data_IF_046125146426
#
_entry.id   IF_046125146426
#
_cell.length_a   1.000
_cell.length_b   1.000
_cell.length_c   1.000
_cell.angle_alpha   90.00
_cell.angle_beta   90.00
_cell.angle_gamma   90.00
#
_symmetry.space_group_name_H-M   'P 1'
#
loop_
_entity.id
_entity.type
_entity.pdbx_description
1 polymer ?
#
# COMPACT_ATOMS: atom_id res chain seq x y z
N UNK A 1 -24.83 13.25 19.96
CA UNK A 1 -23.68 13.63 18.72
C UNK A 1 -22.64 12.39 18.17
N UNK A 2 -22.42 11.40 19.36
CA UNK A 2 -22.01 10.41 18.76
C UNK A 2 -22.67 9.26 17.42
N UNK A 3 -23.54 9.07 17.26
CA UNK A 3 -23.95 8.29 16.18
C UNK A 3 -23.73 9.20 15.13
N UNK A 4 -23.62 10.49 14.92
CA UNK A 4 -23.36 11.46 13.55
C UNK A 4 -21.81 11.58 13.65
N UNK A 5 -21.21 11.59 14.27
CA UNK A 5 -19.49 11.63 14.20
C UNK A 5 -18.93 9.97 13.75
N UNK A 6 -19.58 8.96 14.41
CA UNK A 6 -19.61 7.79 13.61
C UNK A 6 -19.67 7.49 12.57
N UNK A 7 -20.61 7.91 11.64
CA UNK A 7 -21.42 8.71 10.13
C UNK A 7 -20.34 9.40 9.51
N UNK A 8 -20.27 10.21 9.60
CA UNK A 8 -19.63 10.83 9.46
C UNK A 8 -17.84 10.60 8.89
N UNK A 9 -17.28 10.20 9.96
CA UNK A 9 -16.30 9.61 9.95
C UNK A 9 -15.89 8.42 9.05
N UNK A 10 -17.20 7.17 8.75
CA UNK A 10 -17.22 6.62 8.19
C UNK A 10 -17.76 7.30 6.48
N UNK A 11 -18.11 8.12 6.38
CA UNK A 11 -18.26 8.60 5.01
C UNK A 11 -16.73 8.80 4.47
N UNK A 12 -15.96 9.89 5.35
CA UNK A 12 -14.69 10.02 4.86
C UNK A 12 -13.92 8.84 4.64
N UNK A 13 -14.10 8.00 5.26
CA UNK A 13 -13.19 6.59 5.19
C UNK A 13 -13.88 5.61 3.61
N UNK A 14 -15.02 5.94 3.53
CA UNK A 14 -15.76 5.35 2.40
C UNK A 14 -15.06 6.18 0.84
N UNK A 15 -14.74 7.57 1.32
CA UNK A 15 -14.63 7.97 0.09
C UNK A 15 -13.02 8.05 -0.16
N UNK A 16 -11.99 8.02 1.26
CA UNK A 16 -10.52 8.01 0.93
C UNK A 16 -10.56 6.28 0.14
N UNK A 17 -11.37 5.09 0.46
CA UNK A 17 -11.35 3.94 -0.18
C UNK A 17 -11.43 3.92 -1.52
N UNK A 18 -12.50 4.56 -2.05
CA UNK A 18 -13.07 5.03 -3.32
C UNK A 18 -11.75 5.75 -3.65
N UNK A 19 -11.24 6.43 -3.22
CA UNK A 19 -9.95 7.28 -4.16
C UNK A 19 -8.46 6.34 -4.31
N UNK A 20 -8.52 5.39 -3.61
CA UNK A 20 -7.13 4.41 -3.76
C UNK A 20 -7.46 3.14 -4.41
N UNK A 21 -9.16 2.69 -4.90
CA UNK A 21 -9.18 2.06 -5.71
C UNK A 21 -9.39 2.99 -7.20
N UNK A 22 -9.38 3.91 -7.42
CA UNK A 22 -8.52 4.50 -8.97
C UNK A 22 -7.40 4.47 -9.01
N UNK A 23 -7.17 4.33 -10.61
CA UNK A 23 -5.70 4.92 -11.14
C UNK A 23 -5.08 6.12 -10.78
N UNK A 24 -4.08 6.12 -10.58
CA UNK A 24 -3.04 7.50 -10.18
C UNK A 24 -3.64 8.88 -11.35
N UNK A 25 -4.07 8.59 -12.43
CA UNK A 25 -4.34 9.36 -13.57
C UNK A 25 -5.73 9.66 -12.57
N UNK A 26 -6.28 9.28 -12.55
CA UNK A 26 -8.07 10.09 -11.86
C UNK A 26 -8.21 10.16 -10.02
N UNK A 27 -6.97 9.80 -9.57
CA UNK A 27 -7.08 9.92 -8.01
C UNK A 27 -7.35 11.72 -7.40
N UNK A 28 -6.40 12.63 -8.73
CA UNK A 28 -6.07 14.04 -7.97
C UNK A 28 -7.75 14.75 -8.32
N UNK A 29 -8.21 14.59 -9.56
CA UNK A 29 -10.13 15.06 -10.02
C UNK A 29 -10.84 14.54 -9.01
N UNK A 30 -10.85 13.18 -8.47
CA UNK A 30 -11.94 12.27 -7.59
C UNK A 30 -11.43 12.87 -6.33
N UNK A 31 -10.72 13.45 -6.10
CA UNK A 31 -10.41 13.74 -4.53
C UNK A 31 -10.71 15.15 -4.65
N UNK A 32 -10.45 16.04 -5.30
CA UNK A 32 -10.85 17.61 -4.98
C UNK A 32 -12.34 17.26 -5.70
N UNK A 33 -13.30 16.27 -5.80
CA UNK A 33 -14.44 16.21 -6.02
C UNK A 33 -15.31 16.11 -5.24
N UNK A 34 -14.35 14.82 -4.30
CA UNK A 34 -14.88 14.73 -3.00
C UNK A 34 -15.07 15.73 -1.90
N UNK A 35 -14.11 16.36 -1.92
CA UNK A 35 -13.14 17.22 -1.01
C UNK A 35 -14.05 18.32 -0.87
N UNK A 36 -14.42 18.56 -2.18
CA UNK A 36 -15.92 20.16 -2.47
C UNK A 36 -16.94 19.32 -1.89
N UNK A 37 -17.74 18.37 -2.45
CA UNK A 37 -18.72 18.10 -1.93
C UNK A 37 -19.23 18.24 -0.54
N UNK A 38 -18.24 17.52 0.13
CA UNK A 38 -17.90 17.33 1.82
C UNK A 38 -17.92 19.05 2.08
N UNK A 39 -17.11 19.45 1.64
CA UNK A 39 -17.27 21.30 1.98
C UNK A 39 -18.47 21.76 2.02
N UNK A 40 -19.43 21.61 0.76
CA UNK A 40 -20.74 21.94 0.37
C UNK A 40 -21.66 21.56 1.53
N UNK A 41 -21.64 20.15 2.41
CA UNK A 41 -21.91 19.43 3.12
C UNK A 41 -22.07 19.92 4.44
N UNK A 42 -21.20 20.71 4.72
CA UNK A 42 -20.44 21.66 6.05
C UNK A 42 -19.74 20.84 6.89
N UNK A 43 -19.15 19.88 5.90
CA UNK A 43 -18.08 19.27 6.79
C UNK A 43 -16.91 19.34 6.24
N UNK A 44 -16.62 20.34 6.59
CA UNK A 44 -15.02 20.81 6.55
C UNK A 44 -13.74 20.02 7.22
N UNK A 45 -13.82 19.68 8.43
CA UNK A 45 -12.58 18.19 8.73
C UNK A 45 -12.53 17.12 7.85
N UNK A 46 -13.51 16.96 7.08
CA UNK A 46 -13.79 15.59 6.04
C UNK A 46 -13.15 16.21 4.88
N UNK A 47 -13.49 17.36 4.95
CA UNK A 47 -12.77 17.74 3.18
C UNK A 47 -11.52 18.60 3.51
N UNK A 48 -10.70 18.29 4.39
CA UNK A 48 -9.24 18.43 5.20
C UNK A 48 -8.82 17.33 4.65
N UNK A 49 -9.28 16.09 5.43
CA UNK A 49 -8.80 14.52 5.18
C UNK A 49 -8.97 13.77 4.27
N UNK A 50 -9.84 14.47 3.72
CA UNK A 50 -10.02 13.74 1.96
C UNK A 50 -8.58 14.40 1.17
N UNK A 51 -8.50 15.86 1.49
CA UNK A 51 -7.93 16.33 0.70
C UNK A 51 -6.06 16.26 1.16
N UNK A 52 -6.13 16.03 2.10
CA UNK A 52 -4.34 15.08 2.72
C UNK A 52 -4.21 13.85 2.15
N UNK A 53 -5.04 13.14 1.46
CA UNK A 53 -4.90 12.23 0.86
C UNK A 53 -3.84 11.87 -0.06
N UNK A 54 -3.11 11.65 -0.43
CA UNK A 54 -1.88 11.21 -1.51
C UNK A 54 -1.79 10.35 -2.32
N UNK A 55 -1.64 11.15 -3.58
CA UNK A 55 -1.61 10.39 -4.97
C UNK A 55 -1.10 9.08 -4.67
N UNK A 56 -1.23 7.44 -4.81
CA UNK A 56 -0.27 6.60 -4.77
C UNK A 56 0.18 6.47 -6.06
N UNK A 57 1.43 5.66 -5.72
CA UNK A 57 2.54 5.12 -6.54
C UNK A 57 1.69 4.02 -7.95
N UNK A 58 2.04 4.19 -9.09
CA UNK A 58 1.38 3.11 -9.81
C UNK A 58 0.85 1.91 -9.17
N UNK A 59 2.42 1.26 -8.87
CA UNK A 59 2.81 0.12 -8.40
C UNK A 59 2.26 -0.34 -7.08
N UNK A 60 2.09 1.03 -6.15
CA UNK A 60 1.34 0.68 -4.82
C UNK A 60 -0.40 0.41 -5.51
N UNK A 61 -0.81 1.58 -6.01
CA UNK A 61 -1.89 1.33 -6.54
C UNK A 61 -2.61 0.01 -7.11
N UNK A 62 -1.50 -0.99 -8.16
CA UNK A 62 -1.76 -2.22 -8.14
C UNK A 62 -1.77 -3.08 -7.55
N UNK A 63 -0.84 -2.70 -6.35
CA UNK A 63 -1.28 -3.62 -5.39
C UNK A 63 -2.55 -3.10 -4.38
N UNK A 64 -3.38 -2.69 -4.58
CA UNK A 64 -4.21 -2.33 -3.88
C UNK A 64 -5.51 -2.59 -4.66
N UNK A 65 -5.43 -2.98 -6.21
CA UNK A 65 -6.36 -3.06 -6.87
C UNK A 65 -6.52 -4.99 -6.17
N UNK A 66 -4.90 -5.66 -6.29
CA UNK A 66 -5.20 -7.12 -6.08
C UNK A 66 -5.83 -7.38 -5.25
N UNK A 67 -5.56 -6.39 -3.85
CA UNK A 67 -6.02 -6.59 -2.50
C UNK A 67 -7.32 -6.37 -3.17
N UNK A 68 -8.20 -5.91 -3.39
CA UNK A 68 -9.56 -5.38 -3.65
C UNK A 68 -10.62 -6.42 -4.73
N UNK A 69 -9.57 -6.85 -5.62
CA UNK A 69 -10.30 -7.26 -6.31
C UNK A 69 -10.03 -8.74 -6.31
N UNK A 70 -9.02 -9.40 -5.29
CA UNK A 70 -9.24 -10.69 -4.84
C UNK A 70 -8.88 -10.76 -3.29
N UNK A 71 -10.10 -10.16 -2.30
CA UNK A 71 -10.18 -10.56 -1.10
C UNK A 71 -9.44 -11.87 -0.65
N UNK A 72 -10.61 -13.40 -1.03
CA UNK A 72 -9.34 -13.80 -0.30
C UNK A 72 -8.38 -14.68 -0.87
N UNK A 73 -7.65 -14.31 -1.58
CA UNK A 73 -6.41 -14.44 -2.08
C UNK A 73 -5.34 -13.66 -1.67
N UNK A 74 -5.57 -12.47 -1.08
CA UNK A 74 -5.08 -11.89 -0.33
C UNK A 74 -5.00 -11.90 1.19
N UNK A 75 -6.41 -12.10 1.58
CA UNK A 75 -6.04 -12.64 3.02
C UNK A 75 -5.08 -14.08 2.85
N UNK A 76 -5.21 -15.30 2.32
CA UNK A 76 -4.03 -16.45 2.27
C UNK A 76 -2.74 -15.79 2.38
N UNK A 77 -2.84 -14.70 1.44
CA UNK A 77 -0.93 -14.01 1.53
C UNK A 77 -0.72 -13.76 3.12
N UNK A 78 -1.69 -13.19 3.51
CA UNK A 78 -1.67 -12.71 4.93
C UNK A 78 -1.14 -13.89 6.31
N UNK A 79 -2.04 -14.12 6.21
CA UNK A 79 -1.75 -15.56 6.47
C UNK A 79 -0.07 -16.15 6.45
N UNK A 80 0.07 -16.45 5.16
CA UNK A 80 0.88 -17.08 4.51
C UNK A 80 2.41 -16.34 5.55
N UNK A 81 2.43 -14.89 5.17
CA UNK A 81 3.21 -13.91 5.88
C UNK A 81 3.60 -14.00 7.48
N UNK A 82 2.32 -14.50 8.04
CA UNK A 82 2.33 -14.49 9.49
C UNK A 82 3.16 -16.15 9.63
N UNK A 83 2.64 -16.97 9.50
CA UNK A 83 2.89 -18.63 8.97
C UNK A 83 4.68 -19.11 8.79
N UNK A 84 4.78 -18.05 8.06
CA UNK A 84 6.73 -17.73 7.48
C UNK A 84 7.23 -17.11 8.02
N UNK A 85 6.95 -16.16 8.87
CA UNK A 85 7.66 -15.36 10.04
C UNK A 85 7.91 -16.08 11.50
N UNK A 86 6.97 -16.38 11.71
CA UNK A 86 6.63 -17.87 12.67
C UNK A 86 7.91 -19.15 12.57
N UNK A 87 7.96 -19.26 11.28
CA UNK A 87 8.37 -20.35 11.01
C UNK A 87 10.51 -19.61 10.42
N UNK A 88 10.23 -18.76 10.06
CA UNK A 88 11.95 -18.60 10.12
C UNK A 88 12.71 -18.56 11.60
N UNK A 89 11.95 -18.45 12.80
CA UNK A 89 12.60 -18.65 14.17
C UNK A 89 13.03 -19.74 14.53
N UNK A 90 12.98 -20.69 13.71
CA UNK A 90 12.40 -22.12 14.37
C UNK A 90 13.49 -23.29 12.87
N UNK A 91 13.79 -22.84 11.38
CA UNK A 91 14.44 -23.62 10.61
C UNK A 91 15.79 -23.69 10.43
N UNK A 92 16.25 -24.82 9.88
CA UNK A 92 17.41 -24.96 9.70
C UNK A 92 17.53 -24.44 8.28
N UNK A 93 19.36 -24.27 7.86
CA UNK A 93 19.63 -23.94 6.60
C UNK A 93 19.23 -24.41 5.54
N UNK A 94 18.92 -25.82 4.94
CA UNK A 94 17.87 -26.20 4.15
C UNK A 94 16.72 -25.61 4.07
N UNK A 95 15.94 -26.04 4.98
CA UNK A 95 14.70 -25.45 5.53
C UNK A 95 14.43 -23.67 4.80
N UNK A 96 15.24 -23.40 5.60
CA UNK A 96 15.07 -22.14 4.70
C UNK A 96 15.17 -21.58 3.29
N UNK A 97 16.08 -22.58 2.07
CA UNK A 97 16.30 -22.49 0.99
C UNK A 97 15.00 -22.46 0.41
N UNK A 98 14.46 -23.85 1.15
CA UNK A 98 13.13 -24.27 0.35
C UNK A 98 11.85 -23.48 0.17
N UNK A 99 12.08 -22.74 1.43
CA UNK A 99 11.08 -21.86 2.04
C UNK A 99 11.28 -20.47 0.89
N UNK A 100 12.13 -19.96 0.85
CA UNK A 100 13.06 -19.08 -0.14
C UNK A 100 12.54 -18.97 -1.45
N UNK A 101 12.68 -20.29 -1.66
CA UNK A 101 12.03 -20.45 -3.04
C UNK A 101 10.14 -20.90 -3.15
N UNK A 102 9.58 -20.96 -2.29
CA UNK A 102 8.30 -21.25 -1.95
C UNK A 102 7.80 -19.41 -2.51
N UNK A 103 8.56 -18.39 -1.33
CA UNK A 103 8.37 -17.54 -1.71
C UNK A 103 8.31 -16.37 -2.70
N UNK A 104 9.23 -16.47 -3.46
CA UNK A 104 9.45 -16.25 -4.76
C UNK A 104 8.66 -16.81 -5.85
N UNK A 105 8.43 -17.78 -5.68
CA UNK A 105 7.12 -18.29 -6.37
C UNK A 105 5.93 -17.59 -6.11
N UNK A 106 5.54 -17.69 -5.46
CA UNK A 106 4.16 -16.46 -5.16
C UNK A 106 4.00 -15.39 -4.97
N UNK A 107 5.28 -14.90 -4.34
CA UNK A 107 5.15 -13.09 -5.07
C UNK A 107 4.98 -12.79 -6.43
N UNK A 108 5.73 -13.61 -7.43
CA UNK A 108 5.58 -13.72 -8.73
C UNK A 108 4.20 -13.87 -9.42
N UNK A 109 4.23 -14.87 -8.58
CA UNK A 109 2.44 -15.17 -9.10
C UNK A 109 1.12 -13.97 -9.00
N UNK A 110 1.38 -13.47 -7.78
CA UNK A 110 0.62 -12.08 -7.01
C UNK A 110 0.93 -11.05 -7.83
N UNK A 111 2.04 -10.86 -8.30
CA UNK A 111 3.18 -9.89 -9.08
C UNK A 111 2.15 -9.99 -10.38
N UNK A 112 2.09 -10.72 -10.92
CA UNK A 112 1.42 -11.23 -12.54
C UNK A 112 0.49 -11.19 -12.38
N UNK A 113 -0.45 -11.49 -11.67
CA UNK A 113 -1.78 -11.12 -11.02
C UNK A 113 -1.96 -9.51 -11.12
N UNK A 114 -1.62 -8.83 -10.22
CA UNK A 114 -1.98 -7.49 -9.90
C UNK A 114 -1.45 -6.45 -11.30
N UNK A 115 -0.51 -7.42 -12.16
CA UNK A 115 -0.34 -6.89 -13.91
C UNK A 115 -1.56 -6.96 -14.87
N UNK A 116 -1.68 -7.92 -14.45
CA UNK A 116 -3.32 -8.49 -15.12
C UNK A 116 -4.18 -7.74 -14.77
N UNK A 117 -4.65 -7.69 -13.78
CA UNK A 117 -5.85 -6.27 -13.22
C UNK A 117 -5.43 -5.05 -13.42
N UNK A 118 -4.11 -4.51 -13.26
CA UNK A 118 -4.14 -3.23 -14.06
C UNK A 118 -3.73 -3.08 -15.56
N UNK A 119 -3.68 -3.86 -16.28
CA UNK A 119 -4.10 -3.84 -17.78
C UNK A 119 -5.35 -3.80 -18.58
N UNK A 120 -6.48 -4.90 -17.53
CA UNK A 120 -7.73 -4.64 -17.60
C UNK A 120 -8.16 -3.37 -17.16
N UNK A 121 -7.97 -2.98 -16.19
CA UNK A 121 -7.97 -1.57 -15.87
C UNK A 121 -7.32 0.02 -17.31
N UNK A 122 -6.98 -0.62 -18.37
CA UNK A 122 -6.50 0.22 -18.78
C UNK A 122 -4.89 0.85 -18.52
N UNK A 123 -3.94 0.48 -17.55
CA UNK A 123 -3.07 1.37 -17.18
C UNK A 123 -1.98 -0.39 -17.07
N UNK A 124 -1.50 -0.82 -18.15
CA UNK A 124 -0.70 -1.56 -18.56
C UNK A 124 0.66 -1.61 -17.99
N UNK A 125 1.28 -2.37 -16.56
CA UNK A 125 2.27 -2.08 -15.75
C UNK A 125 3.64 -2.21 -16.92
N UNK A 126 4.90 -1.26 -16.78
CA UNK A 126 5.80 -1.51 -17.78
C UNK A 126 6.75 -2.86 -16.10
N UNK A 127 8.03 -3.18 -17.02
CA UNK A 127 9.02 -4.20 -15.90
C UNK A 127 9.13 -4.09 -14.95
N UNK A 128 9.88 -2.34 -14.92
CA UNK A 128 9.91 -1.29 -13.76
C UNK A 128 9.17 -1.47 -12.91
N UNK A 129 8.22 -0.97 -12.96
CA UNK A 129 6.53 -0.93 -12.16
C UNK A 129 6.26 -2.67 -11.45
N UNK A 130 6.13 -3.64 -11.89
CA UNK A 130 5.96 -4.76 -12.12
C UNK A 130 6.71 -4.80 -10.46
N UNK A 131 8.51 -4.55 -10.71
CA UNK A 131 9.42 -5.18 -9.70
C UNK A 131 8.89 -4.58 -8.58
N UNK A 132 8.36 -3.19 -8.63
CA UNK A 132 7.85 -2.68 -7.26
C UNK A 132 6.64 -2.60 -6.75
N UNK A 133 5.93 -3.89 -7.60
CA UNK A 133 4.72 -4.35 -6.86
C UNK A 133 5.16 -5.81 -6.04
N UNK A 134 6.67 -6.91 -6.99
CA UNK A 134 7.13 -7.53 -5.97
C UNK A 134 7.96 -7.28 -5.41
N UNK A 135 8.20 -6.17 -4.77
CA UNK A 135 9.17 -5.22 -3.67
C UNK A 135 7.94 -5.07 -2.52
N UNK A 136 6.90 -4.60 -3.09
CA UNK A 136 5.81 -4.25 -1.43
C UNK A 136 5.56 -6.07 -1.13
N UNK A 137 4.90 -6.66 -2.34
CA UNK A 137 4.58 -7.98 -1.72
C UNK A 137 5.77 -8.78 -0.95
N UNK A 138 6.75 -8.61 -1.01
CA UNK A 138 7.78 -9.43 -0.55
C UNK A 138 7.68 -9.09 1.33
N UNK A 139 7.93 -7.35 1.12
CA UNK A 139 7.33 -6.14 2.36
C UNK A 139 6.44 -6.98 3.05
N UNK A 140 5.64 -6.78 2.85
CA UNK A 140 4.29 -8.02 3.19
C UNK A 140 4.80 -9.37 3.76
N UNK A 141 4.86 -9.92 3.06
CA UNK A 141 5.76 -11.46 3.67
C UNK A 141 6.49 -10.77 4.76
N UNK A 142 7.48 -10.15 4.39
CA UNK A 142 8.71 -9.93 5.81
C UNK A 142 8.12 -9.13 6.86
N UNK A 143 7.46 -8.55 7.06
CA UNK A 143 7.22 -7.55 7.85
C UNK A 143 5.81 -7.86 8.31
N UNK A 144 5.17 -7.47 9.84
CA UNK A 144 3.92 -7.31 10.30
C UNK A 144 3.39 -5.89 9.70
N UNK A 145 4.21 -4.80 9.99
CA UNK A 145 3.93 -3.36 9.75
C UNK A 145 3.53 -3.48 8.45
N UNK A 146 4.31 -4.14 7.30
CA UNK A 146 4.02 -3.84 6.01
C UNK A 146 2.64 -4.58 5.85
N UNK A 147 2.22 -5.63 6.11
CA UNK A 147 1.10 -6.54 6.33
C UNK A 147 -0.08 -5.75 6.63
N UNK A 148 0.06 -5.10 7.86
CA UNK A 148 -1.00 -3.98 8.48
C UNK A 148 -1.31 -2.69 7.65
N UNK A 149 -0.63 -2.46 6.97
CA UNK A 149 -0.42 -1.27 5.79
C UNK A 149 -1.26 -1.59 4.45
N UNK A 150 -0.66 -2.61 3.95
CA UNK A 150 -1.30 -3.49 2.48
C UNK A 150 -2.68 -4.00 2.75
N UNK A 151 -3.03 -4.67 3.74
CA UNK A 151 -4.44 -5.17 4.55
C UNK A 151 -5.56 -3.69 4.58
N UNK A 152 -4.82 -2.74 4.97
CA UNK A 152 -5.36 -1.00 4.71
C UNK A 152 -5.87 -1.05 3.28
N UNK A 153 -5.69 -1.42 2.16
CA UNK A 153 -5.77 -1.60 1.03
C UNK A 153 -5.68 0.22 0.39
N UNK A 154 -4.69 0.93 1.10
CA UNK A 154 -4.60 2.34 0.77
C UNK A 154 -2.81 2.85 0.90
N UNK A 155 -1.94 1.98 0.04
CA UNK A 155 -0.90 2.02 -0.47
C UNK A 155 -0.98 3.21 -1.21
N UNK A 156 -0.12 4.07 0.02
CA UNK A 156 0.46 5.63 -1.02
C UNK A 156 2.35 5.31 -2.03
N UNK A 157 2.67 4.29 -1.42
CA UNK A 157 3.83 4.15 -2.09
C UNK A 157 4.01 2.86 -2.48
N UNK A 158 5.22 2.18 -2.83
CA UNK A 158 5.94 0.94 -3.22
C UNK A 158 6.35 0.42 -1.60
N UNK A 159 6.55 -0.79 -0.74
CA UNK A 159 6.85 -0.65 0.49
C UNK A 159 8.21 -1.52 0.27
N UNK A 160 9.14 -1.27 1.28
CA UNK A 160 10.42 -1.71 1.42
C UNK A 160 10.87 -2.54 2.09
N UNK A 161 11.15 -3.94 2.26
CA UNK A 161 11.42 -4.42 4.00
C UNK A 161 12.58 -3.95 4.19
N UNK A 162 12.67 -3.71 5.81
CA UNK A 162 13.83 -3.67 6.28
C UNK A 162 14.77 -4.29 6.01
N UNK A 163 15.29 -3.18 5.51
CA UNK A 163 17.52 -3.94 4.53
C UNK A 163 17.63 -4.67 6.07
N UNK A 164 18.08 -5.59 5.87
CA UNK A 164 19.02 -6.64 7.24
C UNK A 164 20.45 -6.02 6.87
N UNK A 165 20.87 -5.29 5.88
CA UNK A 165 22.10 -4.56 5.37
C UNK A 165 21.52 -3.19 4.98
N UNK A 166 21.00 -2.32 5.93
CA UNK A 166 21.65 -1.42 6.20
C UNK A 166 22.27 -1.10 7.22
N UNK A 167 23.53 -1.54 7.77
CA UNK A 167 24.78 -1.10 8.60
C UNK A 167 25.08 0.29 7.78
N UNK A 168 24.91 1.43 8.22
CA UNK A 168 25.76 2.89 8.20
C UNK A 168 25.44 3.10 6.58
N UNK A 169 24.61 4.23 6.47
CA UNK A 169 25.33 5.47 5.30
C UNK A 169 24.18 6.47 6.58
N UNK A 170 25.16 7.70 6.50
CA UNK A 170 24.92 8.90 7.14
C UNK A 170 24.05 9.87 6.24
N UNK A 171 22.75 9.62 6.76
CA UNK A 171 21.99 10.88 5.89
C UNK A 171 22.31 12.17 5.47
N UNK A 172 22.15 12.72 4.89
CA UNK A 172 22.47 13.95 4.15
C UNK A 172 21.95 15.05 5.51
N UNK A 173 22.85 15.68 5.96
CA UNK A 173 22.43 16.73 7.25
C UNK A 173 21.76 17.73 6.34
N UNK A 174 20.66 17.92 6.75
CA UNK A 174 19.53 19.03 6.75
C UNK A 174 20.06 20.49 7.22
N UNK A 175 20.35 21.38 5.74
CA UNK A 175 20.74 22.42 6.16
C UNK A 175 19.30 23.51 7.19
N UNK A 176 19.90 24.11 7.95
CA UNK A 176 18.66 24.70 8.76
C UNK A 176 19.02 26.05 8.49
N UNK A 177 17.78 27.06 8.14
CA UNK A 177 17.98 28.25 7.60
C UNK A 177 18.30 29.47 8.72
N UNK A 178 19.64 30.23 8.40
CA UNK A 178 19.46 31.19 9.19
C UNK A 178 19.11 32.86 8.88
N UNK A 179 17.81 32.76 10.16
CA UNK A 179 17.39 33.94 10.23
C UNK A 179 17.80 34.90 10.47
N UNK A 180 17.95 36.21 9.97
CA UNK A 180 18.70 37.39 9.78
C UNK A 180 19.05 38.09 10.87
N UNK A 181 19.97 38.95 10.80
CA UNK A 181 20.21 39.78 12.04
C UNK A 181 19.83 41.41 11.17
#
# INVERSE_FOLDING_TARGET
MRRKEVRDEGEVEAALDELYALPPSDFVARREERAAAARTAGRTEDARRIRAARRPTLAAWAANLLRRSRPDEAERFLELGRALREAYATLDPEGLKELSAQRRRIVSELSRQAAALAREAGHPLSDAVQRDVETTLRAVLADPDAAEVWAGGRLESTLTPPSEFAATAPGPARKEPRAPA
#
